data_IF_155814732377
#
_entry.id   IF_155814732377
#
_cell.length_a   1.000
_cell.length_b   1.000
_cell.length_c   1.000
_cell.angle_alpha   90.00
_cell.angle_beta   90.00
_cell.angle_gamma   90.00
#
_symmetry.space_group_name_H-M   'P 1'
#
loop_
_entity.id
_entity.type
_entity.pdbx_description
1 polymer ?
#
# COMPACT_ATOMS: atom_id res chain seq x y z
N UNK A 1 22.44 -0.03 3.25
CA UNK A 1 21.34 0.79 3.73
C UNK A 1 20.80 0.70 2.35
N UNK A 2 19.18 1.19 2.34
CA UNK A 2 18.91 1.27 1.22
C UNK A 2 18.75 2.23 0.20
N UNK A 3 18.68 2.61 -0.99
CA UNK A 3 18.77 3.81 -1.23
C UNK A 3 17.30 4.74 -1.33
N UNK A 4 17.01 5.88 -1.15
CA UNK A 4 15.70 6.40 -0.68
C UNK A 4 14.92 6.70 -2.55
N UNK A 5 13.52 6.21 -2.85
CA UNK A 5 13.14 6.29 -3.60
C UNK A 5 12.79 7.24 -4.10
N UNK A 6 12.70 7.66 -5.43
CA UNK A 6 12.85 8.89 -6.39
C UNK A 6 11.35 9.46 -5.91
N UNK A 7 11.43 10.90 -6.48
CA UNK A 7 10.39 11.64 -6.35
C UNK A 7 9.18 11.19 -7.08
N UNK A 8 8.36 10.67 -6.66
CA UNK A 8 7.07 10.33 -7.28
C UNK A 8 6.30 11.08 -7.90
N UNK A 9 5.95 10.52 -9.67
CA UNK A 9 5.26 11.66 -10.13
C UNK A 9 3.55 12.31 -9.73
N UNK A 10 3.04 13.51 -10.49
CA UNK A 10 1.48 13.95 -9.77
C UNK A 10 0.31 12.36 -10.67
N UNK A 11 0.02 11.77 -9.32
CA UNK A 11 -0.68 10.45 -9.54
C UNK A 11 -2.04 11.55 -10.70
N UNK A 12 -1.94 11.09 -11.54
CA UNK A 12 -3.58 11.58 -12.97
C UNK A 12 -3.89 10.49 -13.14
N UNK A 13 -5.36 10.04 -13.36
CA UNK A 13 -5.56 8.69 -14.01
C UNK A 13 -5.04 8.37 -15.65
N UNK A 14 -4.44 9.35 -16.33
CA UNK A 14 -3.97 8.99 -16.78
C UNK A 14 -2.36 8.25 -16.84
N UNK A 15 -2.24 8.87 -15.47
CA UNK A 15 -0.18 8.53 -15.04
C UNK A 15 -0.25 6.78 -14.56
N UNK A 16 -1.45 6.78 -14.28
CA UNK A 16 -1.21 5.53 -13.26
C UNK A 16 -0.55 4.26 -13.77
N UNK A 17 -0.59 3.89 -14.63
CA UNK A 17 0.04 2.94 -15.65
C UNK A 17 1.48 3.29 -15.05
N UNK A 18 1.83 4.17 -15.46
CA UNK A 18 3.47 5.04 -15.50
C UNK A 18 3.79 4.50 -14.03
N UNK A 19 2.90 4.88 -13.08
CA UNK A 19 3.77 5.02 -11.62
C UNK A 19 3.19 3.53 -10.89
N UNK A 20 2.44 2.67 -11.77
CA UNK A 20 2.69 1.10 -11.05
C UNK A 20 3.92 0.33 -11.95
N UNK A 21 4.09 0.52 -13.12
CA UNK A 21 5.28 0.46 -13.47
C UNK A 21 6.87 1.34 -12.80
N UNK A 22 6.69 1.83 -12.60
CA UNK A 22 7.75 2.64 -12.05
C UNK A 22 7.71 2.63 -10.22
N UNK A 23 6.97 2.16 -9.53
CA UNK A 23 6.86 1.58 -8.23
C UNK A 23 7.19 0.33 -8.04
N UNK A 24 6.77 -0.72 -9.30
CA UNK A 24 7.21 -2.08 -9.83
C UNK A 24 8.83 -2.29 -9.64
N UNK A 25 9.47 -0.91 -10.34
CA UNK A 25 10.96 -1.06 -10.70
C UNK A 25 11.44 -0.76 -9.39
N UNK A 26 11.24 0.14 -8.21
CA UNK A 26 11.33 0.62 -7.70
C UNK A 26 11.44 -0.91 -6.33
N UNK A 27 10.38 -1.55 -6.16
CA UNK A 27 10.42 -2.83 -5.44
C UNK A 27 11.67 -3.82 -6.10
N UNK A 28 12.03 -3.85 -7.36
CA UNK A 28 12.96 -5.09 -7.99
C UNK A 28 14.02 -4.58 -7.68
N UNK A 29 14.62 -3.21 -7.73
CA UNK A 29 16.42 -2.55 -6.95
C UNK A 29 16.06 -2.90 -5.61
N UNK A 30 14.63 -2.84 -4.89
CA UNK A 30 14.85 -2.93 -3.35
C UNK A 30 15.70 -4.58 -2.91
N UNK A 31 14.79 -5.65 -3.89
CA UNK A 31 14.65 -6.72 -3.62
C UNK A 31 16.35 -7.49 -4.39
N UNK A 32 16.87 -6.88 -5.29
CA UNK A 32 18.44 -6.82 -5.58
C UNK A 32 19.36 -6.57 -5.05
N UNK A 33 18.73 -5.43 -3.95
CA UNK A 33 19.65 -4.60 -2.71
C UNK A 33 19.67 -5.61 -1.20
N UNK A 34 18.24 -6.37 -1.37
CA UNK A 34 18.15 -7.01 -0.25
C UNK A 34 18.82 -8.54 -0.12
N UNK A 35 19.37 -9.14 -1.19
CA UNK A 35 19.64 -10.24 -1.99
C UNK A 35 21.57 -9.77 -1.02
N UNK A 36 21.74 -8.44 -1.70
CA UNK A 36 22.98 -8.28 -1.56
C UNK A 36 23.78 -8.13 -0.19
N UNK A 37 22.53 -7.68 0.27
CA UNK A 37 23.47 -7.32 2.05
C UNK A 37 22.43 -8.65 3.08
N UNK A 38 22.47 -9.72 1.80
CA UNK A 38 22.10 -11.05 3.34
C UNK A 38 20.70 -10.55 3.64
N UNK A 39 19.48 -9.60 4.26
CA UNK A 39 18.49 -9.29 4.78
C UNK A 39 16.98 -10.30 3.94
N UNK A 40 16.92 -11.38 4.97
CA UNK A 40 16.54 -12.60 4.21
C UNK A 40 14.83 -12.18 4.64
N UNK A 41 14.36 -11.43 5.67
CA UNK A 41 13.51 -11.18 5.43
C UNK A 41 12.68 -10.35 4.85
N UNK A 42 13.70 -9.35 3.96
CA UNK A 42 13.14 -8.02 3.15
C UNK A 42 13.10 -9.17 1.66
N UNK A 43 14.04 -10.17 1.39
CA UNK A 43 14.36 -10.79 0.00
C UNK A 43 12.92 -11.75 0.08
N UNK A 44 12.43 -12.54 1.44
CA UNK A 44 10.94 -12.87 1.34
C UNK A 44 10.23 -11.89 1.00
N UNK A 45 9.94 -11.18 1.40
CA UNK A 45 8.32 -10.13 1.54
C UNK A 45 8.85 -9.69 -0.03
N UNK A 46 9.76 -9.05 -0.30
CA UNK A 46 9.80 -8.56 -1.51
C UNK A 46 9.76 -9.45 -3.30
N UNK A 47 10.10 -10.59 -2.61
CA UNK A 47 9.88 -11.64 -3.78
C UNK A 47 8.31 -12.02 -3.61
N UNK A 48 7.68 -12.29 -2.35
CA UNK A 48 6.23 -11.98 -2.84
C UNK A 48 5.34 -11.12 -3.32
N UNK A 49 6.11 -9.76 -3.53
CA UNK A 49 5.36 -8.69 -4.03
C UNK A 49 6.07 -9.27 -5.63
N UNK A 50 6.59 -9.19 -5.83
CA UNK A 50 7.13 -9.29 -7.09
C UNK A 50 6.62 -10.53 -7.75
N UNK A 51 6.60 -11.89 -7.50
CA UNK A 51 6.12 -12.90 -7.98
C UNK A 51 4.65 -13.08 -8.27
N UNK A 52 3.78 -11.96 -7.88
CA UNK A 52 2.33 -11.30 -8.28
C UNK A 52 2.34 -10.08 -8.78
N UNK A 53 3.39 -9.22 -9.21
CA UNK A 53 3.24 -8.07 -9.92
C UNK A 53 2.61 -8.17 -11.01
N UNK A 54 2.17 -8.99 -11.56
CA UNK A 54 1.16 -8.92 -12.55
C UNK A 54 -0.29 -8.72 -12.15
N UNK A 55 -0.47 -9.20 -11.24
CA UNK A 55 -1.58 -8.83 -10.51
C UNK A 55 -1.78 -8.31 -9.07
N UNK A 56 -0.66 -7.75 -8.93
CA UNK A 56 -0.74 -6.63 -7.64
C UNK A 56 0.25 -5.58 -7.94
N UNK A 57 -0.57 -3.92 -8.23
CA UNK A 57 -1.16 -2.70 -8.83
C UNK A 57 -0.18 -1.85 -7.05
N UNK A 58 1.13 -1.07 -7.11
CA UNK A 58 1.67 -0.35 -6.12
C UNK A 58 1.33 0.96 -6.33
N UNK A 59 1.16 1.78 -5.69
CA UNK A 59 1.29 3.36 -5.87
C UNK A 59 2.54 3.46 -5.45
N UNK A 60 2.64 3.43 -4.12
CA UNK A 60 4.42 3.99 -3.72
C UNK A 60 4.60 2.98 -2.72
N UNK A 61 6.07 2.90 -2.73
CA UNK A 61 7.00 2.09 -1.80
C UNK A 61 7.94 2.90 -1.53
N UNK A 62 8.63 2.48 -0.32
CA UNK A 62 10.22 3.17 0.17
C UNK A 62 10.41 1.97 1.49
N UNK A 63 11.33 1.38 1.02
CA UNK A 63 11.92 0.19 1.25
C UNK A 63 12.95 0.69 2.75
N UNK A 64 12.72 2.14 3.27
CA UNK A 64 13.99 2.00 4.51
C UNK A 64 12.36 2.18 5.57
N UNK A 65 13.45 1.81 6.86
CA UNK A 65 13.14 1.40 8.20
C UNK A 65 12.12 0.19 8.33
N UNK A 66 10.89 0.36 8.44
CA UNK A 66 10.35 -0.22 8.84
C UNK A 66 9.48 -1.05 7.15
N UNK A 67 9.48 -0.54 6.28
CA UNK A 67 8.93 0.07 4.93
C UNK A 67 7.83 0.68 4.65
N UNK A 68 7.49 1.71 3.75
CA UNK A 68 6.22 1.94 3.63
C UNK A 68 5.50 1.72 1.80
N UNK A 69 4.06 1.32 1.61
CA UNK A 69 3.89 0.62 0.22
C UNK A 69 2.16 0.58 0.59
N UNK A 70 1.88 1.40 -0.53
CA UNK A 70 0.41 1.43 -1.22
C UNK A 70 0.15 0.69 -2.45
N UNK A 71 -0.79 -0.68 -1.99
CA UNK A 71 -1.01 -1.25 -3.01
C UNK A 71 -2.45 -1.06 -3.27
N UNK A 72 -2.82 -0.99 -4.84
CA UNK A 72 -4.28 -0.91 -5.00
C UNK A 72 -4.42 -2.65 -5.25
N UNK A 73 -5.67 -3.07 -5.29
CA UNK A 73 -6.73 -4.09 -5.84
C UNK A 73 -7.69 -3.87 -6.40
N UNK A 74 -7.97 -4.43 -7.35
CA UNK A 74 -8.80 -4.24 -8.41
C UNK A 74 -8.89 -2.82 -9.49
N UNK A 75 -9.45 -2.61 -10.05
CA UNK A 75 -9.21 -1.39 -11.22
C UNK A 75 -9.31 -0.20 -10.89
N UNK A 76 -8.47 0.64 -9.84
CA UNK A 76 -8.56 1.95 -9.52
C UNK A 76 -9.01 3.20 -10.23
N UNK A 77 -8.74 3.04 -11.88
CA UNK A 77 -9.11 3.62 -12.98
C UNK A 77 -10.36 3.91 -13.40
N UNK A 78 -11.38 2.89 -13.03
CA UNK A 78 -12.69 2.33 -13.51
C UNK A 78 -13.59 2.21 -12.32
N UNK A 79 -13.04 2.50 -11.22
CA UNK A 79 -13.79 2.04 -10.06
C UNK A 79 -14.66 2.96 -9.43
N UNK A 80 -16.10 2.55 -9.31
CA UNK A 80 -17.18 3.57 -9.02
C UNK A 80 -16.93 3.30 -7.26
N UNK A 81 -16.46 2.46 -6.77
CA UNK A 81 -16.58 2.50 -5.68
C UNK A 81 -14.69 2.01 -4.89
N UNK A 82 -14.01 3.44 -3.86
CA UNK A 82 -12.80 3.34 -3.33
C UNK A 82 -12.98 2.82 -2.06
N UNK A 83 -12.48 1.73 -1.30
CA UNK A 83 -12.00 1.49 -0.27
C UNK A 83 -10.84 1.80 0.58
N UNK A 84 -10.36 2.59 1.35
CA UNK A 84 -9.20 2.79 2.05
C UNK A 84 -8.92 2.14 3.05
N UNK A 85 -7.90 1.20 3.09
CA UNK A 85 -7.41 0.39 4.64
C UNK A 85 -6.80 0.48 5.27
N UNK A 86 -7.10 1.64 5.98
CA UNK A 86 -5.84 2.04 6.85
C UNK A 86 -5.36 1.09 8.28
N UNK A 87 -4.46 0.49 8.38
CA UNK A 87 -3.72 -0.48 9.53
C UNK A 87 -3.45 -0.09 10.93
N UNK A 88 -3.91 -0.98 12.06
CA UNK A 88 -3.60 -0.35 13.03
C UNK A 88 -1.95 -0.61 13.04
N UNK A 89 -1.78 -0.39 14.60
CA UNK A 89 0.38 -0.50 15.20
C UNK A 89 0.59 -1.77 14.51
N UNK A 90 2.00 -1.90 14.37
CA UNK A 90 3.25 -2.96 13.97
C UNK A 90 2.94 -3.63 12.51
N UNK A 91 2.57 -3.21 11.60
CA UNK A 91 2.57 -3.32 10.39
C UNK A 91 4.07 -3.02 9.90
N UNK A 92 4.74 -3.78 9.01
CA UNK A 92 5.83 -3.62 8.64
C UNK A 92 5.71 -4.19 7.32
N UNK A 93 6.67 -4.00 6.41
CA UNK A 93 6.74 -5.23 5.13
C UNK A 93 6.82 -6.36 5.47
N UNK A 94 7.26 -6.92 5.98
CA UNK A 94 7.73 -8.69 7.00
C UNK A 94 6.31 -9.28 7.16
N UNK A 95 5.38 -8.37 8.12
CA UNK A 95 3.80 -9.05 7.84
C UNK A 95 2.37 -8.23 7.01
N UNK A 96 3.15 -7.46 5.71
CA UNK A 96 2.04 -6.68 5.33
C UNK A 96 0.76 -8.18 4.96
N UNK A 97 1.49 -9.31 4.43
CA UNK A 97 0.78 -10.04 3.66
C UNK A 97 -0.04 -10.76 4.36
N UNK A 98 -0.21 -11.26 5.27
CA UNK A 98 -0.59 -12.11 6.88
C UNK A 98 -2.17 -11.42 6.94
N UNK A 99 -3.27 -12.26 7.32
CA UNK A 99 -4.37 -11.36 7.23
C UNK A 99 -5.03 -10.58 7.87
N UNK A 100 -4.17 -10.70 9.31
CA UNK A 100 -4.35 -9.44 10.42
C UNK A 100 -3.90 -7.86 10.11
N UNK A 101 -3.29 -8.29 8.75
CA UNK A 101 -2.17 -6.23 8.57
C UNK A 101 -2.34 -6.12 7.34
N UNK A 102 -2.27 -5.27 6.81
CA UNK A 102 -2.98 -4.29 5.62
C UNK A 102 -3.30 -5.68 4.23
N UNK A 103 -2.12 -5.67 4.07
CA UNK A 103 -2.11 -6.60 2.85
C UNK A 103 -3.56 -8.04 2.43
N UNK A 104 -3.05 -8.55 3.49
CA UNK A 104 -3.84 -9.58 3.84
C UNK A 104 -5.52 -9.06 4.35
N UNK A 105 -5.61 -8.15 5.08
CA UNK A 105 -7.08 -7.86 5.41
C UNK A 105 -7.87 -6.54 4.29
N UNK A 106 -7.05 -6.38 3.40
CA UNK A 106 -7.47 -5.19 2.21
C UNK A 106 -7.72 -6.51 1.01
N UNK A 107 -7.65 -7.58 0.96
CA UNK A 107 -7.41 -9.10 -0.35
C UNK A 107 -8.61 -9.50 0.43
N UNK A 108 -8.92 -9.99 1.80
CA UNK A 108 -10.07 -10.43 2.24
C UNK A 108 -10.89 -10.16 2.33
N UNK A 109 -11.27 -8.49 2.54
CA UNK A 109 -12.20 -6.97 2.19
C UNK A 109 -12.60 -7.50 0.43
N UNK A 110 -11.23 -7.30 -0.30
CA UNK A 110 -12.11 -7.45 -1.39
C UNK A 110 -12.84 -8.33 -2.38
N UNK A 111 -11.51 -9.57 -1.69
CA UNK A 111 -12.34 -10.68 -1.95
C UNK A 111 -14.06 -11.03 -1.41
N UNK A 112 -14.23 -10.18 -0.28
CA UNK A 112 -16.23 -10.45 0.27
C UNK A 112 -16.79 -9.70 -0.66
N UNK A 113 -16.09 -8.33 -0.58
CA UNK A 113 -16.64 -7.20 -1.96
C UNK A 113 -17.17 -7.82 -2.76
N UNK A 114 -16.51 -8.35 -3.42
CA UNK A 114 -16.48 -8.98 -5.14
C UNK A 114 -17.66 -10.46 -5.12
N UNK A 115 -17.60 -11.24 -3.82
CA UNK A 115 -18.64 -12.20 -4.05
C UNK A 115 -20.08 -11.60 -3.31
N UNK A 116 -20.25 -10.55 -2.76
CA UNK A 116 -21.40 -9.59 -2.25
C UNK A 116 -22.30 -8.90 -3.10
N UNK A 117 -21.14 -8.29 -3.96
CA UNK A 117 -21.70 -7.51 -5.16
C UNK A 117 -21.34 -7.03 -6.28
N UNK A 118 -21.26 -8.16 -7.03
CA UNK A 118 -20.35 -8.74 -8.19
C UNK A 118 -20.01 -7.81 -9.27
N UNK A 119 -22.04 -7.05 -9.34
CA UNK A 119 -21.49 -5.88 -10.32
C UNK A 119 -21.07 -4.68 -9.83
N UNK A 120 -20.62 -3.94 -8.65
CA UNK A 120 -19.84 -3.08 -8.42
C UNK A 120 -18.25 -2.80 -9.18
N UNK A 121 -18.03 -1.89 -9.32
CA UNK A 121 -16.42 -2.19 -9.96
C UNK A 121 -15.71 -0.97 -8.40
N UNK A 122 -15.32 -1.70 -7.65
CA UNK A 122 -14.84 -1.55 -6.27
C UNK A 122 -13.00 -1.56 -6.43
N UNK A 123 -12.50 -1.11 -6.28
CA UNK A 123 -11.18 -0.71 -5.64
C UNK A 123 -10.48 -0.42 -3.98
N UNK A 124 -9.75 -0.94 -3.71
CA UNK A 124 -9.25 -1.35 -2.61
C UNK A 124 -7.90 -0.67 -2.50
N UNK A 125 -7.31 0.33 -1.65
CA UNK A 125 -6.35 0.93 -1.29
C UNK A 125 -5.82 0.41 0.10
N UNK A 126 -4.72 -0.55 0.04
CA UNK A 126 -4.38 -1.03 1.10
C UNK A 126 -3.31 -0.35 1.47
N UNK A 127 -2.85 0.06 2.45
CA UNK A 127 -1.55 1.59 3.24
C UNK A 127 -0.70 1.15 3.95
N UNK A 128 0.31 0.88 3.72
CA UNK A 128 0.93 0.51 5.01
C UNK A 128 2.33 1.71 5.02
N UNK A 129 2.33 2.72 6.65
CA UNK A 129 3.30 3.69 6.83
C UNK A 129 3.52 4.76 6.67
N UNK A 130 2.09 5.38 7.31
CA UNK A 130 1.75 6.84 7.03
C UNK A 130 2.37 7.03 8.44
N UNK A 131 3.09 8.14 8.84
CA UNK A 131 3.52 8.83 10.04
C UNK A 131 2.33 9.15 11.06
N UNK A 132 1.96 7.75 11.60
CA UNK A 132 0.86 7.70 12.55
C UNK A 132 1.42 9.10 13.72
N UNK A 133 0.70 9.90 13.73
CA UNK A 133 1.33 11.12 15.13
C UNK A 133 0.92 9.74 17.08
N UNK A 134 2.26 9.32 16.86
CA UNK A 134 2.83 8.86 17.92
C UNK A 134 4.29 8.67 18.17
N UNK A 135 5.03 9.49 18.30
CA UNK A 135 6.05 9.22 18.64
C UNK A 135 6.31 10.50 19.94
N UNK A 136 4.61 10.99 20.29
CA UNK A 136 4.81 11.61 21.36
C UNK A 136 3.55 11.25 22.11
N UNK A 137 3.31 10.24 22.96
CA UNK A 137 2.09 10.10 23.75
C UNK A 137 1.18 8.98 23.39
N UNK A 138 1.12 8.01 24.88
CA UNK A 138 0.50 6.40 24.59
C UNK A 138 -0.84 6.57 24.95
N UNK A 139 -1.42 7.86 24.31
CA UNK A 139 -2.85 7.81 24.58
C UNK A 139 -3.74 8.42 23.28
N UNK A 140 -4.07 8.09 22.40
CA UNK A 140 -4.98 7.74 21.43
C UNK A 140 -5.68 6.65 20.72
N UNK A 141 -6.47 5.77 21.24
CA UNK A 141 -7.61 5.07 20.85
C UNK A 141 -8.87 6.15 20.77
N UNK A 142 -8.87 6.40 20.13
CA UNK A 142 -10.23 7.07 19.65
C UNK A 142 -10.38 7.27 17.94
N UNK A 143 -11.70 7.70 17.83
CA UNK A 143 -12.43 7.43 16.34
C UNK A 143 -11.66 9.10 15.49
N UNK A 144 -11.74 9.94 16.52
CA UNK A 144 -11.43 11.28 15.78
C UNK A 144 -10.52 11.32 14.46
N UNK A 145 -9.41 10.47 14.82
CA UNK A 145 -8.93 10.39 13.21
C UNK A 145 -9.31 9.82 12.16
N UNK A 146 -10.14 9.39 11.79
CA UNK A 146 -11.13 8.62 10.57
C UNK A 146 -11.91 9.97 10.08
N UNK A 147 -12.05 11.40 10.43
CA UNK A 147 -12.20 12.36 10.78
C UNK A 147 -11.26 13.68 9.57
N UNK A 148 -10.11 13.68 10.40
CA UNK A 148 -9.44 14.11 9.89
C UNK A 148 -8.38 13.76 9.03
N UNK A 149 -8.49 12.29 8.32
CA UNK A 149 -7.87 11.91 7.39
C UNK A 149 -8.95 12.00 6.05
N UNK A 150 -10.20 12.30 6.24
CA UNK A 150 -11.02 12.56 5.08
C UNK A 150 -10.88 13.69 3.94
N UNK A 151 -10.33 15.11 4.61
CA UNK A 151 -10.04 16.01 3.82
C UNK A 151 -8.72 15.88 2.85
N UNK A 152 -7.62 15.16 3.59
CA UNK A 152 -6.44 14.47 2.56
C UNK A 152 -6.83 13.62 1.63
N UNK A 153 -7.44 12.45 2.00
CA UNK A 153 -8.21 11.82 1.20
C UNK A 153 -8.80 12.35 0.00
N UNK A 154 -9.71 12.97 0.40
CA UNK A 154 -10.53 14.01 -0.27
C UNK A 154 -9.78 14.62 -1.73
N UNK A 155 -8.77 15.55 -1.32
CA UNK A 155 -7.84 15.95 -1.93
C UNK A 155 -6.91 14.83 -2.81
N UNK A 156 -6.92 13.68 -2.74
CA UNK A 156 -6.36 12.75 -3.69
C UNK A 156 -7.46 12.39 -4.48
N UNK A 157 -8.75 12.47 -4.14
CA UNK A 157 -9.65 11.81 -5.13
C UNK A 157 -10.43 12.60 -5.94
N UNK A 158 -9.98 14.40 -5.75
CA UNK A 158 -10.75 15.37 -6.60
C UNK A 158 -9.99 15.87 -7.54
N UNK A 159 -8.74 15.40 -7.79
CA UNK A 159 -7.90 15.87 -8.95
C UNK A 159 -7.30 14.84 -10.24
#
# INVERSE_FOLDING_TARGET
>A
MYPAPPPAPATTSATLDLRYQATAREIKSALATAQRIHDSDRTHALTAFISNTRRRQFLSFDPRGRGRVVEVLGDLRHADRIAVVVPGADNSLANYDSPKFAGGGSRALYRQARATAPGTQLAVIAWLGYDSPGSLSTAVLSSERAEQAAPTLRRLLTT
#
